data_IF_722998605714
#
_entry.id   IF_722998605714
#
_cell.length_a   1.000
_cell.length_b   1.000
_cell.length_c   1.000
_cell.angle_alpha   90.00
_cell.angle_beta   90.00
_cell.angle_gamma   90.00
#
_symmetry.space_group_name_H-M   'P 1'
#
loop_
_entity.id
_entity.type
_entity.pdbx_description
1 polymer ?
#
# COMPACT_ATOMS: atom_id res chain seq x y z
N UNK A 1 2.51 -25.90 3.18
CA UNK A 1 3.10 -25.03 2.09
C UNK A 1 3.85 -24.01 2.91
N UNK A 2 5.14 -24.30 2.85
CA UNK A 2 5.68 -22.86 3.44
C UNK A 2 5.22 -21.90 2.90
N UNK A 3 5.84 -19.80 3.23
CA UNK A 3 5.26 -18.80 2.45
C UNK A 3 6.62 -18.57 1.10
N UNK A 4 7.65 -19.32 1.57
CA UNK A 4 8.69 -19.41 0.29
C UNK A 4 7.82 -20.36 -0.82
N UNK A 5 7.27 -21.46 -0.70
CA UNK A 5 6.73 -22.38 -1.81
C UNK A 5 5.46 -21.87 -2.39
N UNK A 6 4.79 -20.55 -1.80
CA UNK A 6 3.85 -20.14 -1.99
C UNK A 6 3.98 -18.73 -2.60
N UNK A 7 4.69 -17.98 -2.29
CA UNK A 7 5.36 -16.67 -2.67
C UNK A 7 6.42 -16.57 -2.88
N UNK A 8 7.34 -17.71 -2.80
CA UNK A 8 8.69 -17.70 -4.01
C UNK A 8 8.71 -17.87 -5.27
N UNK A 9 10.08 -17.71 -6.07
CA UNK A 9 11.60 -17.16 -5.05
C UNK A 9 11.53 -15.80 -4.72
N UNK A 10 10.37 -15.09 -5.53
CA UNK A 10 10.79 -13.44 -5.74
C UNK A 10 9.37 -12.66 -5.27
N UNK A 11 9.64 -12.05 -4.41
CA UNK A 11 8.51 -10.79 -4.18
C UNK A 11 9.10 -9.31 -4.91
N UNK A 12 7.75 -8.77 -5.41
CA UNK A 12 8.30 -7.28 -5.65
C UNK A 12 7.50 -6.06 -4.50
N UNK A 13 8.28 -5.43 -4.12
CA UNK A 13 7.74 -4.50 -3.25
C UNK A 13 7.48 -2.90 -3.54
N UNK A 14 6.60 -2.43 -4.08
CA UNK A 14 6.45 -1.13 -4.58
C UNK A 14 6.24 -0.28 -3.29
N UNK A 15 7.66 0.93 -3.28
CA UNK A 15 7.78 1.38 -1.98
C UNK A 15 8.68 1.14 -1.12
N UNK A 16 9.37 0.21 -1.48
CA UNK A 16 10.09 -0.36 -0.29
C UNK A 16 11.19 0.64 0.42
N UNK A 17 11.44 1.85 0.50
CA UNK A 17 12.44 2.96 0.68
C UNK A 17 12.38 3.24 1.70
N UNK A 18 11.14 2.95 3.00
CA UNK A 18 11.13 3.43 4.15
C UNK A 18 9.65 2.63 4.62
N UNK A 19 9.70 3.20 6.08
CA UNK A 19 8.02 2.69 7.08
C UNK A 19 7.70 1.13 6.07
N UNK A 20 6.57 0.68 6.15
CA UNK A 20 6.04 -0.28 6.08
C UNK A 20 6.43 -0.99 4.95
N UNK A 21 6.81 -0.27 3.73
CA UNK A 21 7.80 -1.00 2.56
C UNK A 21 8.68 -1.68 3.06
N UNK A 22 9.76 -0.97 3.78
CA UNK A 22 10.71 -1.16 4.31
C UNK A 22 10.65 -2.53 5.56
N UNK A 23 9.49 -2.53 5.84
CA UNK A 23 9.16 -3.98 6.95
C UNK A 23 8.89 -4.85 6.38
N UNK A 24 7.96 -4.73 5.31
CA UNK A 24 7.53 -5.79 4.73
C UNK A 24 9.08 -6.82 4.15
N UNK A 25 10.04 -5.77 3.23
CA UNK A 25 11.05 -6.70 3.25
C UNK A 25 11.87 -6.93 3.84
N UNK A 26 11.97 -6.84 5.28
CA UNK A 26 12.84 -7.65 6.65
C UNK A 26 11.70 -8.79 6.61
N UNK A 27 10.72 -8.45 6.52
CA UNK A 27 9.83 -9.59 7.13
C UNK A 27 9.71 -10.78 5.78
N UNK A 28 9.52 -10.42 4.59
CA UNK A 28 9.89 -11.85 3.60
C UNK A 28 11.13 -12.30 3.41
N UNK A 29 11.98 -11.17 3.59
CA UNK A 29 13.50 -11.76 3.95
C UNK A 29 13.73 -12.78 4.87
N UNK A 30 13.38 -12.93 5.90
CA UNK A 30 13.07 -13.48 6.75
C UNK A 30 12.45 -14.87 6.68
N UNK A 31 11.38 -14.72 5.94
CA UNK A 31 11.13 -16.56 5.68
C UNK A 31 11.91 -16.46 4.32
N UNK A 32 12.69 -16.33 3.58
CA UNK A 32 13.59 -16.72 2.68
C UNK A 32 13.31 -16.30 1.52
N UNK A 33 12.34 -15.30 0.71
CA UNK A 33 11.93 -14.51 -0.26
C UNK A 33 12.54 -13.91 -0.67
N UNK A 34 13.57 -13.98 -1.79
CA UNK A 34 14.50 -12.68 -2.49
C UNK A 34 13.62 -11.76 -3.05
N UNK A 35 14.01 -10.53 -3.09
CA UNK A 35 13.37 -9.63 -3.05
C UNK A 35 13.46 -8.25 -4.31
N UNK A 36 12.59 -8.12 -4.98
CA UNK A 36 12.62 -6.66 -5.96
C UNK A 36 12.09 -5.41 -4.84
N UNK A 37 13.47 -4.65 -4.89
CA UNK A 37 12.61 -3.45 -4.48
C UNK A 37 12.72 -2.29 -4.72
N UNK A 38 11.42 -1.41 -4.89
CA UNK A 38 11.19 -0.26 -5.74
C UNK A 38 11.20 0.62 -5.17
N UNK A 39 11.56 1.90 -5.35
CA UNK A 39 11.11 3.57 -4.83
C UNK A 39 11.92 4.37 -6.16
N UNK A 40 11.92 5.53 -5.83
CA UNK A 40 12.55 6.30 -6.03
C UNK A 40 14.52 6.57 -5.14
N UNK A 41 14.15 6.58 -3.85
CA UNK A 41 15.45 6.71 -3.45
C UNK A 41 16.41 5.72 -3.16
N UNK A 42 17.23 5.58 -5.12
CA UNK A 42 18.18 4.29 -5.04
C UNK A 42 19.43 4.49 -3.52
N UNK A 43 19.70 5.23 -2.53
CA UNK A 43 20.28 5.15 -1.40
C UNK A 43 19.76 4.36 -0.14
N UNK A 44 18.49 4.76 -0.48
CA UNK A 44 17.94 3.80 0.96
C UNK A 44 17.33 2.24 0.48
N UNK A 45 17.27 1.85 -0.51
CA UNK A 45 16.83 0.97 -1.31
C UNK A 45 17.90 -0.15 -0.99
N UNK A 46 19.59 0.39 -1.46
CA UNK A 46 20.98 -0.26 -1.13
C UNK A 46 21.36 -0.49 -0.13
N UNK A 47 21.12 0.29 0.64
CA UNK A 47 21.06 0.61 2.16
C UNK A 47 20.38 -0.76 2.92
N UNK A 48 18.85 -0.67 2.44
CA UNK A 48 17.63 -1.73 2.84
C UNK A 48 18.62 -3.15 2.30
N UNK A 49 18.90 -3.00 1.44
CA UNK A 49 19.13 -4.67 0.82
C UNK A 49 20.59 -5.05 0.97
N UNK A 50 21.61 -4.46 1.59
CA UNK A 50 22.59 -4.69 2.25
C UNK A 50 22.27 -5.33 3.83
N UNK A 51 21.55 -4.76 4.21
CA UNK A 51 20.86 -5.68 5.36
C UNK A 51 20.30 -6.79 5.23
N UNK A 52 19.69 -6.93 3.95
CA UNK A 52 18.79 -8.46 3.77
C UNK A 52 19.58 -9.67 3.89
N UNK A 53 18.94 -11.19 4.28
CA UNK A 53 20.06 -12.25 4.14
C UNK A 53 19.63 -13.05 2.54
N UNK A 54 19.04 -12.38 1.69
CA UNK A 54 18.22 -12.62 0.33
C UNK A 54 18.88 -12.42 -1.08
N UNK A 55 19.08 -12.82 -1.71
CA UNK A 55 19.04 -11.93 -2.98
C UNK A 55 18.25 -10.45 -3.38
N UNK A 56 18.99 -9.57 -3.56
CA UNK A 56 18.09 -8.26 -3.48
C UNK A 56 18.34 -7.76 -5.27
N UNK A 57 17.03 -7.40 -5.65
CA UNK A 57 17.75 -6.61 -7.52
C UNK A 57 16.53 -5.24 -6.56
N UNK A 58 17.72 -4.45 -6.78
CA UNK A 58 17.54 -2.60 -6.87
C UNK A 58 16.70 -2.17 -7.94
N UNK A 59 15.41 -1.47 -7.96
CA UNK A 59 14.99 -0.81 -9.32
C UNK A 59 14.23 0.46 -8.95
N UNK A 60 15.07 1.60 -9.37
CA UNK A 60 14.97 2.60 -9.19
C UNK A 60 13.86 3.34 -10.12
N UNK A 61 12.78 3.80 -9.74
CA UNK A 61 11.53 3.86 -10.35
C UNK A 61 10.48 5.09 -9.54
N UNK A 62 10.00 6.09 -10.83
CA UNK A 62 8.71 6.93 -10.04
C UNK A 62 7.69 6.24 -10.58
N UNK A 63 7.07 5.57 -9.43
CA UNK A 63 5.52 5.01 -9.61
C UNK A 63 4.53 5.98 -10.09
N UNK A 64 4.69 7.14 -9.82
CA UNK A 64 3.52 8.17 -10.77
C UNK A 64 3.95 8.99 -12.12
N UNK A 65 4.44 7.78 -12.91
CA UNK A 65 4.94 7.54 -14.63
C UNK A 65 3.90 6.66 -14.83
N UNK A 66 2.93 7.08 -15.91
CA UNK A 66 2.35 6.26 -16.74
C UNK A 66 3.19 4.62 -17.45
N UNK A 67 4.79 4.96 -17.59
CA UNK A 67 5.74 3.71 -17.95
C UNK A 67 5.84 3.20 -17.33
N UNK A 68 5.88 3.03 -15.56
CA UNK A 68 6.78 2.63 -13.94
C UNK A 68 6.41 1.07 -14.38
N UNK A 69 5.57 0.00 -14.68
CA UNK A 69 4.92 -0.63 -15.05
C UNK A 69 5.63 -1.48 -16.09
N UNK A 70 5.99 -0.85 -17.14
CA UNK A 70 6.99 -1.95 -18.07
C UNK A 70 8.36 -1.50 -17.71
N UNK A 71 8.56 -0.05 -17.38
CA UNK A 71 9.69 -0.59 -17.05
C UNK A 71 10.29 -1.45 -15.87
N UNK A 72 9.26 -1.83 -14.71
CA UNK A 72 9.13 -2.45 -13.59
C UNK A 72 9.31 -4.31 -14.19
N UNK A 73 8.56 -4.50 -15.41
CA UNK A 73 8.18 -5.58 -15.83
C UNK A 73 10.04 -6.19 -16.94
N UNK A 74 10.00 -4.90 -17.34
CA UNK A 74 11.34 -4.98 -17.80
C UNK A 74 12.42 -5.45 -17.09
N UNK A 75 13.05 -4.95 -15.21
CA UNK A 75 13.41 -4.94 -14.95
C UNK A 75 13.39 -6.70 -14.11
N UNK A 76 12.19 -7.08 -14.41
CA UNK A 76 12.12 -8.62 -13.75
C UNK A 76 11.51 -9.51 -14.24
N UNK A 77 12.21 -9.00 -15.79
CA UNK A 77 11.43 -10.34 -16.70
C UNK A 77 12.36 -11.85 -16.57
N UNK A 78 13.49 -11.87 -15.84
CA UNK A 78 14.42 -13.06 -15.79
C UNK A 78 14.02 -13.70 -14.44
N UNK A 79 13.02 -12.82 -13.98
CA UNK A 79 12.11 -13.32 -12.38
C UNK A 79 11.25 -13.88 -12.60
N UNK A 80 10.61 -14.98 -11.38
CA UNK A 80 9.85 -15.99 -11.28
C UNK A 80 9.37 -14.97 -9.98
N UNK A 81 8.56 -14.20 -10.20
CA UNK A 81 7.43 -13.49 -8.89
C UNK A 81 6.33 -13.89 -8.38
N UNK A 82 6.26 -13.87 -7.10
CA UNK A 82 5.13 -15.23 -6.46
C UNK A 82 4.57 -14.30 -5.74
N UNK A 83 4.82 -13.02 -5.51
CA UNK A 83 4.13 -12.08 -4.69
C UNK A 83 4.56 -10.51 -5.28
N UNK A 84 3.49 -9.69 -5.26
CA UNK A 84 3.34 -8.89 -5.49
C UNK A 84 2.62 -8.05 -3.93
N UNK A 85 3.89 -6.82 -3.41
CA UNK A 85 3.19 -6.27 -2.11
C UNK A 85 3.17 -4.93 -2.96
N UNK A 86 1.90 -4.09 -3.24
CA UNK A 86 1.77 -2.84 -3.37
C UNK A 86 1.12 -2.18 -2.36
N UNK A 87 2.52 -0.93 -1.77
CA UNK A 87 2.79 -0.69 -0.87
C UNK A 87 2.97 1.08 -0.90
N UNK A 88 3.41 1.50 -2.86
CA UNK A 88 3.69 2.72 -2.64
C UNK A 88 2.03 3.68 -2.85
N UNK A 89 2.16 4.81 -1.90
CA UNK A 89 0.65 5.57 -2.20
C UNK A 89 0.24 6.32 -0.85
N UNK A 90 1.16 7.31 -0.80
CA UNK A 90 1.38 7.87 0.48
C UNK A 90 0.21 9.62 0.19
N UNK A 91 -0.04 10.29 0.44
CA UNK A 91 -0.41 11.71 0.77
C UNK A 91 0.20 12.62 1.26
N UNK A 92 1.45 12.92 0.84
CA UNK A 92 2.61 14.16 1.86
C UNK A 92 1.90 14.97 2.19
N UNK A 93 0.47 15.89 1.53
CA UNK A 93 0.36 17.62 2.26
C UNK A 93 -1.05 17.30 2.13
N UNK A 94 -1.87 16.45 2.38
CA UNK A 94 -3.65 16.51 2.81
C UNK A 94 -4.22 17.85 2.88
N UNK A 95 -3.92 18.58 1.15
CA UNK A 95 -4.74 19.71 1.26
C UNK A 95 -6.43 19.68 0.35
N UNK A 96 -6.75 20.89 0.61
CA UNK A 96 -8.05 20.23 -0.30
C UNK A 96 -7.83 20.33 -1.86
N UNK A 97 -9.04 19.93 -2.50
CA UNK A 97 -8.35 19.75 -3.70
C UNK A 97 -7.81 20.95 -4.90
N UNK A 98 -8.81 22.17 -4.94
CA UNK A 98 -8.30 23.07 -5.53
C UNK A 98 -7.33 23.75 -4.98
N UNK A 99 -6.49 23.47 -4.06
CA UNK A 99 -5.20 24.26 -3.16
C UNK A 99 -4.08 22.87 -3.89
N UNK A 100 -3.88 21.80 -4.06
CA UNK A 100 -3.18 21.06 -4.69
C UNK A 100 -2.81 21.58 -6.12
N UNK A 101 -1.51 20.97 -6.29
CA UNK A 101 -0.68 20.96 -7.96
C UNK A 101 -1.75 19.97 -8.10
N UNK A 102 -2.52 20.43 -10.13
CA UNK A 102 -3.10 19.13 -10.55
C UNK A 102 -2.27 18.48 -10.92
N UNK A 103 -0.82 18.34 -11.44
CA UNK A 103 -0.17 17.09 -11.69
C UNK A 103 0.39 16.35 -10.94
N UNK A 104 0.46 17.10 -9.45
CA UNK A 104 0.82 15.73 -7.95
C UNK A 104 -0.71 15.26 -8.23
N UNK A 105 -1.87 15.56 -8.30
CA UNK A 105 -2.65 14.78 -7.66
C UNK A 105 -3.37 14.10 -8.91
N UNK A 106 -3.12 13.64 -10.01
CA UNK A 106 -2.89 12.93 -11.44
C UNK A 106 -1.85 12.30 -11.14
N UNK A 107 -0.73 12.33 -10.98
CA UNK A 107 0.33 11.29 -10.64
C UNK A 107 -0.16 10.61 -9.06
N UNK A 108 -0.65 10.68 -8.59
CA UNK A 108 -1.11 10.08 -7.55
C UNK A 108 -2.33 8.84 -8.01
N UNK A 109 -3.13 9.46 -9.00
CA UNK A 109 -4.14 8.35 -9.73
C UNK A 109 -3.35 7.55 -10.16
N UNK A 110 -2.37 8.18 -10.86
CA UNK A 110 -0.83 7.04 -11.86
C UNK A 110 -0.72 5.65 -11.26
N UNK A 111 -0.19 6.86 -9.88
CA UNK A 111 0.56 5.68 -8.79
C UNK A 111 -0.47 4.77 -7.96
N UNK A 112 -1.51 5.16 -7.61
CA UNK A 112 -2.57 4.48 -6.88
C UNK A 112 -3.54 3.84 -7.45
N UNK A 113 -3.52 4.21 -8.96
CA UNK A 113 -4.49 3.15 -9.11
C UNK A 113 -3.80 2.77 -10.79
N UNK A 114 -3.92 3.35 -11.37
CA UNK A 114 -3.45 2.98 -12.95
C UNK A 114 -2.14 1.57 -12.76
N UNK A 115 -1.43 2.45 -12.26
CA UNK A 115 -0.12 1.45 -12.06
C UNK A 115 -0.14 0.11 -10.85
N UNK A 116 -0.97 0.25 -9.92
CA UNK A 116 -1.73 -0.74 -8.93
C UNK A 116 -2.44 -1.90 -10.09
N UNK A 117 -3.47 -1.28 -10.71
CA UNK A 117 -4.02 -2.27 -11.55
C UNK A 117 -3.26 -2.81 -12.83
N UNK A 118 -2.26 -2.38 -13.28
CA UNK A 118 -1.76 -2.71 -14.17
C UNK A 118 -0.62 -3.83 -14.02
N UNK A 119 -0.20 -3.70 -12.71
CA UNK A 119 1.36 -4.40 -12.02
C UNK A 119 0.37 -5.48 -11.41
N UNK A 120 -0.82 -5.74 -11.03
CA UNK A 120 -1.71 -6.72 -10.42
C UNK A 120 -2.10 -7.56 -11.67
N UNK A 121 -2.77 -6.86 -12.57
CA UNK A 121 -2.50 -7.70 -13.85
C UNK A 121 -1.76 -8.56 -14.72
N UNK A 122 -0.43 -7.81 -14.63
CA UNK A 122 0.82 -8.30 -15.84
C UNK A 122 1.34 -9.45 -14.33
N UNK A 123 1.68 -9.28 -13.03
CA UNK A 123 1.87 -9.96 -12.27
C UNK A 123 0.80 -11.53 -11.74
N UNK A 124 -0.20 -10.83 -11.78
CA UNK A 124 -1.49 -12.10 -11.51
C UNK A 124 -1.60 -12.70 -12.23
N UNK A 125 -1.60 -12.89 -13.86
CA UNK A 125 -1.25 -13.38 -14.80
C UNK A 125 -0.39 -14.43 -14.98
N UNK A 126 0.38 -14.15 -14.45
CA UNK A 126 1.63 -15.29 -14.55
C UNK A 126 1.23 -16.06 -13.44
N UNK A 127 0.58 -15.76 -12.07
CA UNK A 127 0.25 -16.09 -10.87
C UNK A 127 -0.59 -17.04 -10.85
N UNK A 128 -1.73 -16.83 -11.70
CA UNK A 128 -3.06 -17.55 -11.94
C UNK A 128 -2.41 -18.53 -13.48
N UNK A 129 -1.94 -18.58 -14.02
CA UNK A 129 -1.18 -19.45 -15.14
C UNK A 129 -0.61 -20.69 -14.76
N UNK A 130 0.23 -20.02 -13.36
CA UNK A 130 0.91 -21.23 -12.97
C UNK A 130 0.11 -22.05 -11.24
N UNK A 131 -1.00 -21.48 -10.83
CA UNK A 131 -1.82 -22.07 -10.39
C UNK A 131 -1.01 -21.45 -8.38
N UNK A 132 -0.35 -20.39 -8.39
CA UNK A 132 0.05 -20.01 -6.88
C UNK A 132 0.85 -18.41 -7.09
N UNK A 133 0.22 -17.90 -5.67
CA UNK A 133 1.04 -16.66 -5.69
C UNK A 133 0.37 -15.53 -5.01
N UNK A 134 0.81 -14.76 -4.61
CA UNK A 134 -0.37 -13.52 -3.72
C UNK A 134 0.22 -12.58 -3.97
N UNK A 135 -0.75 -11.48 -3.81
CA UNK A 135 -1.38 -10.07 -4.14
C UNK A 135 -1.03 -9.24 -2.95
N UNK A 136 -0.65 -8.45 -2.27
CA UNK A 136 -0.82 -7.20 -1.27
C UNK A 136 -1.18 -5.99 -1.68
N UNK A 137 -2.22 -5.52 -1.90
CA UNK A 137 -2.39 -4.24 -1.70
C UNK A 137 -2.55 -3.18 -0.75
N UNK A 138 -1.88 -2.46 -0.42
CA UNK A 138 -1.74 -1.76 0.91
C UNK A 138 -2.81 -0.47 0.55
N UNK A 139 -4.10 -0.51 1.42
CA UNK A 139 -4.59 0.42 1.48
C UNK A 139 -4.88 1.07 2.84
N UNK A 140 -5.94 1.93 2.92
CA UNK A 140 -5.64 2.82 4.24
C UNK A 140 -7.09 2.91 4.99
N UNK A 141 -7.52 3.25 6.40
CA UNK A 141 -8.78 3.59 6.74
C UNK A 141 -9.24 4.66 6.00
N UNK A 142 -8.45 5.59 5.01
CA UNK A 142 -9.64 6.62 4.12
C UNK A 142 -10.30 5.83 3.02
N UNK A 143 -10.05 4.48 3.13
CA UNK A 143 -10.65 3.84 2.06
C UNK A 143 -11.67 3.99 1.84
N UNK A 144 -12.47 3.75 3.59
CA UNK A 144 -13.43 3.46 3.81
C UNK A 144 -14.94 4.57 3.32
N UNK A 145 -14.65 6.13 3.76
CA UNK A 145 -15.28 7.11 3.35
C UNK A 145 -14.26 8.25 3.11
N UNK A 146 -14.75 9.02 1.76
CA UNK A 146 -14.46 10.41 1.71
C UNK A 146 -14.11 11.72 2.61
N UNK A 147 -13.35 12.42 2.81
CA UNK A 147 -13.19 13.50 3.48
C UNK A 147 -13.25 14.80 3.72
N UNK A 148 -12.46 15.75 4.16
CA UNK A 148 -11.97 17.25 3.57
C UNK A 148 -10.73 16.86 3.65
N UNK A 149 -10.16 17.56 2.70
CA UNK A 149 -8.17 17.03 2.57
C UNK A 149 -7.60 16.10 2.36
N UNK A 150 -8.63 15.01 2.07
CA UNK A 150 -8.32 13.36 1.76
C UNK A 150 -8.58 13.39 0.19
N UNK A 151 -8.82 14.38 -0.65
CA UNK A 151 -9.21 14.01 -2.11
C UNK A 151 -7.74 14.28 -2.81
N UNK A 152 -7.13 13.54 -3.81
CA UNK A 152 -7.77 12.28 -4.20
C UNK A 152 -7.73 10.87 -3.77
N UNK A 153 -6.82 11.19 -2.54
CA UNK A 153 -6.05 9.96 -1.67
C UNK A 153 -7.04 9.49 -0.96
N UNK A 154 -8.28 9.28 -0.31
CA UNK A 154 -9.08 8.45 -0.10
C UNK A 154 -10.10 7.84 -1.32
N UNK A 155 -10.22 8.35 -2.62
CA UNK A 155 -10.65 7.86 -3.36
C UNK A 155 -10.16 7.12 -4.19
N UNK A 156 -8.05 7.36 -3.88
CA UNK A 156 -7.28 6.27 -4.81
C UNK A 156 -7.02 4.95 -3.85
N UNK A 157 -7.54 5.38 -2.38
CA UNK A 157 -7.41 4.04 -1.63
C UNK A 157 -8.58 3.07 -1.74
N UNK A 158 -9.68 3.93 -1.57
CA UNK A 158 -11.24 2.85 -2.14
C UNK A 158 -10.99 2.01 -3.41
N UNK A 159 -10.25 2.84 -4.16
CA UNK A 159 -10.02 1.75 -4.94
C UNK A 159 -9.33 0.87 -5.31
N UNK A 160 -7.81 0.52 -4.23
CA UNK A 160 -7.15 -0.66 -3.76
C UNK A 160 -8.20 -1.29 -3.01
N UNK A 161 -8.69 -1.15 -2.19
CA UNK A 161 -9.77 -2.01 -1.42
C UNK A 161 -10.47 -2.37 -2.49
N UNK A 162 -11.65 -2.31 -3.24
CA UNK A 162 -12.41 -2.99 -3.93
C UNK A 162 -11.94 -3.75 -4.94
N UNK A 163 -10.57 -3.35 -5.59
CA UNK A 163 -9.79 -4.01 -6.33
C UNK A 163 -9.19 -5.15 -5.80
N UNK A 164 -8.79 -5.35 -4.85
CA UNK A 164 -8.30 -6.79 -3.77
C UNK A 164 -9.32 -7.13 -3.38
N UNK A 165 -10.46 -6.75 -3.06
CA UNK A 165 -12.16 -7.58 -3.16
C UNK A 165 -11.99 -8.33 -4.38
N UNK A 166 -12.15 -7.41 -5.00
CA UNK A 166 -12.89 -8.03 -6.94
C UNK A 166 -11.64 -9.06 -7.42
N UNK A 167 -10.27 -8.87 -7.23
CA UNK A 167 -8.98 -9.73 -7.63
C UNK A 167 -9.30 -11.50 -6.37
N UNK A 168 -9.67 -11.04 -5.59
CA UNK A 168 -9.74 -12.40 -4.07
C UNK A 168 -10.51 -13.22 -4.81
N UNK A 169 -11.80 -12.61 -5.52
CA UNK A 169 -13.39 -13.64 -5.77
C UNK A 169 -12.35 -13.97 -6.86
N UNK A 170 -12.39 -12.94 -7.89
CA UNK A 170 -11.63 -14.11 -9.36
C UNK A 170 -10.33 -15.02 -9.16
N UNK A 171 -9.43 -14.80 -8.59
CA UNK A 171 -8.26 -15.67 -8.44
C UNK A 171 -8.42 -16.47 -7.48
N UNK A 172 -8.68 -16.48 -6.39
CA UNK A 172 -8.71 -17.17 -5.22
C UNK A 172 -9.06 -18.78 -5.75
N UNK A 173 -10.06 -19.21 -6.46
CA UNK A 173 -9.90 -20.39 -7.30
C UNK A 173 -8.51 -21.53 -8.31
N UNK A 174 -8.07 -20.12 -8.34
CA UNK A 174 -6.72 -20.36 -9.32
C UNK A 174 -5.48 -20.51 -8.15
N UNK A 175 -5.59 -20.44 -7.54
CA UNK A 175 -4.74 -20.25 -6.18
C UNK A 175 -3.54 -19.69 -5.61
N UNK A 176 -4.54 -18.10 -6.18
CA UNK A 176 -3.74 -16.92 -6.14
C UNK A 176 -4.50 -16.07 -4.80
N UNK A 177 -3.39 -15.59 -4.01
CA UNK A 177 -4.17 -15.56 -2.75
C UNK A 177 -4.42 -13.65 -2.97
N UNK A 178 -5.19 -12.94 -2.63
CA UNK A 178 -4.96 -11.59 -2.60
C UNK A 178 -5.68 -11.00 -1.22
N UNK A 179 -5.50 -10.10 -0.70
CA UNK A 179 -5.65 -9.26 0.52
C UNK A 179 -5.01 -7.98 0.14
N UNK A 180 -6.50 -7.00 0.53
CA UNK A 180 -6.19 -5.32 0.74
C UNK A 180 -6.17 -5.47 2.34
N UNK A 181 -4.95 -4.57 2.78
CA UNK A 181 -4.67 -4.47 3.84
C UNK A 181 -4.82 -3.00 4.36
N UNK A 182 -5.98 -2.72 4.99
CA UNK A 182 -6.30 -1.25 5.63
C UNK A 182 -5.53 -1.08 7.23
N UNK A 183 -4.76 0.03 6.36
CA UNK A 183 -4.04 0.73 7.48
C UNK A 183 -4.40 1.74 8.64
N UNK A 184 -4.64 1.39 9.36
CA UNK A 184 -4.76 2.79 10.47
C UNK A 184 -3.28 4.06 10.62
N UNK A 185 -2.66 5.27 11.42
CA UNK A 185 -1.74 5.82 11.60
C UNK A 185 -0.61 4.59 12.33
N UNK A 186 0.10 4.53 11.12
CA UNK A 186 1.40 3.50 11.04
C UNK A 186 2.73 4.71 10.95
N UNK A 187 3.11 3.86 12.29
CA UNK A 187 4.84 4.99 12.57
C UNK A 187 5.63 4.98 11.47
N UNK A 188 5.63 5.93 10.69
CA UNK A 188 6.71 5.98 9.30
C UNK A 188 7.34 6.99 9.26
N UNK A 189 8.37 7.22 8.53
CA UNK A 189 9.01 8.47 8.66
C UNK A 189 8.34 9.72 7.61
N UNK A 190 7.24 8.81 6.62
CA UNK A 190 6.79 9.85 6.37
C UNK A 190 5.49 10.39 6.72
N UNK A 191 4.64 9.49 7.62
CA UNK A 191 3.96 9.90 8.95
C UNK A 191 4.46 11.07 9.92
N UNK A 192 5.49 11.01 10.35
CA UNK A 192 6.60 11.49 11.11
C UNK A 192 6.49 13.15 10.90
N UNK A 193 7.30 12.84 9.43
CA UNK A 193 7.42 14.20 8.82
C UNK A 193 6.03 14.93 8.42
N UNK A 194 4.90 14.59 8.11
CA UNK A 194 3.60 15.23 8.18
C UNK A 194 3.20 15.55 9.24
N UNK A 195 3.32 14.99 10.27
CA UNK A 195 3.15 15.66 11.95
C UNK A 195 4.12 17.12 12.32
N UNK A 196 4.86 16.90 11.94
CA UNK A 196 6.00 17.84 11.92
C UNK A 196 5.83 19.08 11.49
N UNK A 197 5.54 18.79 9.90
CA UNK A 197 4.96 20.07 9.31
C UNK A 197 3.55 20.82 9.64
N UNK A 198 2.71 19.76 9.99
CA UNK A 198 0.98 20.30 9.93
C UNK A 198 0.94 20.22 11.38
N UNK A 199 1.67 20.06 12.40
CA UNK A 199 1.00 19.77 13.99
C UNK A 199 -0.15 17.95 14.04
N UNK A 200 -0.30 18.08 15.13
CA UNK A 200 -1.66 17.11 15.13
C UNK A 200 -1.63 16.00 16.32
N UNK A 201 -1.86 15.64 16.53
CA UNK A 201 -1.74 13.61 17.04
C UNK A 201 -2.56 12.38 16.92
N UNK A 202 -1.97 11.80 16.54
CA UNK A 202 -2.76 10.74 15.86
C UNK A 202 -2.67 9.38 17.24
N UNK A 203 -2.81 9.18 18.39
CA UNK A 203 -2.64 8.61 18.97
C UNK A 203 -1.45 7.67 18.91
N UNK A 204 -1.53 6.63 19.43
CA UNK A 204 -1.00 5.59 19.30
C UNK A 204 -0.79 5.08 17.72
N UNK A 205 0.87 4.86 17.38
CA UNK A 205 0.95 5.14 15.94
C UNK A 205 1.62 2.95 16.32
N UNK A 206 0.72 2.49 14.87
CA UNK A 206 1.15 1.01 14.76
C UNK A 206 2.25 0.68 14.56
N UNK A 207 3.05 -0.14 15.19
CA UNK A 207 4.36 -0.61 14.12
C UNK A 207 4.50 -1.02 13.11
N UNK A 208 5.65 -0.57 12.34
CA UNK A 208 5.71 -1.11 10.95
C UNK A 208 5.94 -2.47 10.95
N UNK A 209 7.28 -3.08 11.68
CA UNK A 209 6.96 -4.59 11.54
C UNK A 209 6.17 -5.09 12.11
N UNK A 210 5.45 -5.11 12.94
CA UNK A 210 3.97 -5.75 13.45
C UNK A 210 2.91 -5.99 12.12
N UNK A 211 3.14 -4.79 11.67
CA UNK A 211 2.02 -4.91 10.49
C UNK A 211 2.40 -5.84 9.42
N UNK A 212 3.57 -5.70 9.08
CA UNK A 212 4.14 -6.22 7.69
C UNK A 212 3.79 -7.94 8.23
N UNK A 213 4.46 -8.34 9.60
CA UNK A 213 4.39 -9.54 10.03
C UNK A 213 2.93 -10.56 9.80
N UNK A 214 1.92 -9.32 10.45
CA UNK A 214 0.88 -9.67 10.69
C UNK A 214 -0.25 -10.09 9.16
N UNK A 215 0.20 -9.12 8.44
CA UNK A 215 -0.03 -9.21 6.78
C UNK A 215 0.24 -10.52 6.09
N UNK A 216 1.33 -10.52 6.14
CA UNK A 216 1.94 -11.70 5.90
C UNK A 216 1.60 -13.12 6.21
N UNK A 217 1.46 -13.14 7.52
CA UNK A 217 0.59 -14.32 8.34
C UNK A 217 -0.92 -14.50 7.77
N UNK A 218 -1.80 -13.38 7.43
CA UNK A 218 -2.65 -13.49 6.94
C UNK A 218 -3.26 -13.22 5.96
N UNK A 219 -2.37 -13.15 4.88
CA UNK A 219 -2.48 -13.10 3.35
C UNK A 219 -3.68 -14.02 2.78
N UNK A 220 -3.27 -15.24 3.04
CA UNK A 220 -4.29 -16.27 2.86
C UNK A 220 -6.04 -16.36 3.01
N UNK A 221 -5.74 -15.46 3.92
CA UNK A 221 -7.27 -15.54 4.58
C UNK A 221 -8.01 -14.03 4.16
N UNK A 222 -7.74 -13.40 2.83
CA UNK A 222 -8.47 -12.04 2.33
C UNK A 222 -9.94 -12.51 2.19
N UNK A 223 -10.80 -11.15 1.79
CA UNK A 223 -9.85 -10.39 1.02
C UNK A 223 -9.46 -8.83 1.58
N UNK A 224 -9.54 -8.75 2.44
CA UNK A 224 -9.35 -7.54 3.66
C UNK A 224 -9.16 -8.34 4.69
N UNK A 225 -7.91 -7.09 5.42
CA UNK A 225 -7.07 -7.46 6.69
C UNK A 225 -7.15 -6.23 7.06
N UNK A 226 -7.84 -5.59 8.42
CA UNK A 226 -7.53 -4.17 8.94
C UNK A 226 -6.73 -3.83 10.11
N UNK A 227 -5.51 -3.93 10.05
CA UNK A 227 -4.60 -3.77 11.04
C UNK A 227 -5.11 -3.10 12.61
N UNK A 228 -5.27 -3.89 13.64
CA UNK A 228 -5.53 -3.66 14.91
C UNK A 228 -6.74 -3.04 14.85
N UNK A 229 -7.49 -3.52 14.31
CA UNK A 229 -9.45 -3.61 14.87
C UNK A 229 -9.42 -4.55 15.76
N UNK A 230 -10.45 -4.75 15.94
CA UNK A 230 -10.74 -5.92 17.10
C UNK A 230 -11.69 -7.06 15.83
N UNK A 231 -11.95 -7.16 15.09
CA UNK A 231 -12.12 -7.96 13.71
C UNK A 231 -11.67 -7.92 12.71
N UNK A 232 -10.77 -8.07 12.72
CA UNK A 232 -9.48 -7.65 11.25
C UNK A 232 -10.07 -8.12 9.89
N UNK A 233 -11.03 -8.81 9.83
CA UNK A 233 -12.02 -9.70 8.27
C UNK A 233 -12.86 -8.78 8.24
N UNK A 234 -13.15 -7.63 9.41
CA UNK A 234 -14.90 -7.01 9.46
C UNK A 234 -14.73 -6.53 8.19
N UNK A 235 -16.10 -5.61 7.83
CA UNK A 235 -16.30 -4.66 7.42
C UNK A 235 -16.00 -3.24 7.71
N UNK A 236 -16.14 -2.70 7.29
CA UNK A 236 -16.31 -0.92 7.22
C UNK A 236 -16.62 -0.39 8.46
N UNK A 237 -15.52 0.19 9.50
CA UNK A 237 -15.84 0.76 10.83
C UNK A 237 -17.36 1.94 10.84
N UNK A 238 -17.78 1.87 10.01
CA UNK A 238 -19.12 3.31 9.53
C UNK A 238 -19.82 2.31 9.11
N UNK A 239 -20.16 0.93 9.53
CA UNK A 239 -21.41 0.41 8.91
C UNK A 239 -22.88 0.78 9.18
N UNK A 240 -22.76 1.37 10.04
CA UNK A 240 -23.90 1.49 11.10
C UNK A 240 -24.40 3.18 10.32
N UNK A 241 -23.53 3.27 10.15
CA UNK A 241 -23.30 5.22 9.29
C UNK A 241 -24.23 5.80 7.99
N UNK A 242 -25.08 6.38 8.13
CA UNK A 242 -24.88 6.78 6.64
C UNK A 242 -23.90 7.58 5.89
N UNK A 243 -23.58 7.31 4.68
CA UNK A 243 -22.88 7.51 4.03
C UNK A 243 -22.38 9.47 3.96
N UNK A 244 -22.74 10.69 4.77
CA UNK A 244 -23.39 11.64 4.46
C UNK A 244 -22.35 11.57 6.18
N UNK A 245 -22.96 11.13 7.57
CA UNK A 245 -22.33 10.97 8.81
C UNK A 245 -20.79 10.62 9.08
N UNK A 246 -20.51 9.56 8.21
CA UNK A 246 -19.00 8.91 7.73
C UNK A 246 -18.27 9.91 6.68
N UNK A 247 -18.84 10.64 6.17
CA UNK A 247 -17.42 11.58 5.31
C UNK A 247 -17.59 12.94 6.65
N UNK A 248 -18.41 12.94 7.52
CA UNK A 248 -18.30 14.06 8.56
C UNK A 248 -17.46 13.86 9.41
N UNK A 249 -17.83 12.41 9.71
CA UNK A 249 -16.81 11.88 10.76
C UNK A 249 -15.06 11.77 10.40
N UNK A 250 -15.42 11.43 8.64
CA UNK A 250 -13.68 11.22 8.38
C UNK A 250 -13.24 12.76 7.99
N UNK A 251 -14.10 13.73 8.20
CA UNK A 251 -13.15 15.31 7.99
C UNK A 251 -13.27 15.98 9.09
N UNK A 252 -13.60 15.79 10.35
CA UNK A 252 -13.12 16.02 11.53
C UNK A 252 -12.06 15.10 11.99
N UNK A 253 -11.91 14.07 11.28
CA UNK A 253 -10.95 13.43 12.04
C UNK A 253 -9.36 13.70 11.33
N UNK A 254 -9.94 14.18 9.93
CA UNK A 254 -8.61 14.80 9.01
C UNK A 254 -8.42 16.16 9.57
N UNK A 255 -9.32 16.96 10.00
CA UNK A 255 -8.60 17.98 10.77
C UNK A 255 -8.09 18.40 12.12
N UNK A 256 -9.07 16.99 12.82
CA UNK A 256 -7.70 16.92 14.40
C UNK A 256 -6.04 16.67 14.06
N UNK A 257 -5.97 15.42 13.10
CA UNK A 257 -4.82 15.01 12.23
C UNK A 257 -4.29 15.91 11.74
N UNK A 258 -4.37 17.15 10.88
CA UNK A 258 -3.74 17.84 10.72
C UNK A 258 -4.19 19.65 10.91
N UNK A 259 -3.62 19.91 11.82
CA UNK A 259 -4.67 20.83 12.97
C UNK A 259 -4.28 22.16 12.07
N UNK A 260 -3.32 22.41 10.66
CA UNK A 260 -3.15 23.50 10.48
C UNK A 260 -3.43 23.69 8.60
N UNK A 261 -4.59 22.60 8.17
CA UNK A 261 -4.95 23.16 6.90
C UNK A 261 -5.24 24.47 6.73
N UNK A 262 -5.57 25.09 7.13
CA UNK A 262 -6.26 26.25 6.66
C UNK A 262 -5.86 27.05 5.17
N UNK A 263 -7.11 27.80 4.93
CA UNK A 263 -6.39 28.04 3.26
C UNK A 263 -5.52 29.30 3.23
N UNK A 264 -4.38 29.11 3.05
CA UNK A 264 -3.48 30.44 2.65
C UNK A 264 -3.62 30.57 1.39
N UNK A 265 -4.68 31.55 1.53
CA UNK A 265 -5.29 32.57 0.59
C UNK A 265 -6.89 33.11 0.72
N UNK A 266 -7.05 34.07 1.61
CA UNK A 266 -8.47 34.64 1.37
C UNK A 266 -7.95 35.66 0.67
#
# INVERSE_FOLDING_TARGET
MGSSDKYGPWAVIAGASDGTGAAFAVELGRRGINLVLVARRRPLLEELAGRLAVQTRVVTLDLSTPTAVDELLQATEDLEIGLLVYNAGDDPVNLPLLDRDPDEARGMVVRNCNNVLEASYRYGSAMVARGRGGILLVTSGAAWAGGRGLTPYAATKAFDLVLAESLWAEWGPSGVDVLGLVLGATDTPALRRSLETHGGDMGELADPAAVAAEAIEHLADGPTWSYGMPDPSGGSPFGTLSRRQAVELMSAGAAAMFADGAPRNA
#
